data_IF_258014466448
#
_entry.id   IF_258014466448
#
_cell.length_a   1.000
_cell.length_b   1.000
_cell.length_c   1.000
_cell.angle_alpha   90.00
_cell.angle_beta   90.00
_cell.angle_gamma   90.00
#
_symmetry.space_group_name_H-M   'P 1'
#
loop_
_entity.id
_entity.type
_entity.pdbx_description
1 polymer ?
#
# COMPACT_ATOMS: atom_id res chain seq x y z
N UNK A 1 -44.93 -23.47 -73.12
CA UNK A 1 -43.60 -23.96 -72.51
C UNK A 1 -42.88 -22.63 -72.59
N UNK A 2 -41.99 -22.66 -71.02
CA UNK A 2 -41.13 -21.83 -70.34
C UNK A 2 -41.02 -22.14 -69.36
N UNK A 3 -40.44 -23.11 -69.05
CA UNK A 3 -39.91 -23.57 -67.62
C UNK A 3 -38.75 -22.61 -66.89
N UNK A 4 -39.02 -22.81 -65.72
CA UNK A 4 -38.60 -21.75 -64.32
C UNK A 4 -36.92 -22.27 -64.32
N UNK A 5 -36.47 -21.74 -63.70
CA UNK A 5 -35.37 -22.03 -63.35
C UNK A 5 -34.81 -20.98 -61.88
N UNK A 6 -35.37 -21.00 -60.58
CA UNK A 6 -34.98 -20.88 -59.32
C UNK A 6 -33.40 -20.65 -59.00
N UNK A 7 -32.65 -19.96 -59.18
CA UNK A 7 -31.26 -20.11 -58.59
C UNK A 7 -31.79 -20.42 -56.93
N UNK A 8 -30.61 -21.38 -56.71
CA UNK A 8 -30.44 -22.42 -54.94
C UNK A 8 -29.22 -21.31 -54.36
N UNK A 9 -29.56 -20.43 -53.31
CA UNK A 9 -28.14 -20.16 -52.57
C UNK A 9 -27.67 -21.08 -51.86
N UNK A 10 -26.59 -21.58 -52.09
CA UNK A 10 -25.37 -22.41 -51.16
C UNK A 10 -25.64 -22.04 -49.69
N UNK A 11 -25.99 -22.96 -48.79
CA UNK A 11 -25.86 -22.85 -47.73
C UNK A 11 -24.59 -23.15 -47.20
N UNK A 12 -23.69 -22.47 -46.55
CA UNK A 12 -22.28 -22.88 -46.01
C UNK A 12 -22.81 -23.44 -44.39
N UNK A 13 -22.30 -24.55 -44.16
CA UNK A 13 -22.77 -25.59 -42.78
C UNK A 13 -22.28 -24.31 -41.60
N UNK A 14 -23.52 -23.46 -41.42
CA UNK A 14 -22.84 -22.72 -39.79
C UNK A 14 -22.75 -24.22 -38.67
N UNK A 15 -21.18 -23.95 -38.35
CA UNK A 15 -21.33 -24.52 -37.12
C UNK A 15 -21.08 -23.73 -36.07
N UNK A 16 -22.28 -24.26 -34.65
CA UNK A 16 -22.76 -23.18 -33.31
C UNK A 16 -21.45 -23.83 -33.34
N UNK A 17 -20.25 -22.70 -32.64
CA UNK A 17 -19.32 -22.66 -31.72
C UNK A 17 -20.02 -22.54 -30.43
N UNK A 18 -19.99 -23.10 -29.86
CA UNK A 18 -21.10 -22.99 -28.20
C UNK A 18 -19.35 -22.11 -27.84
N UNK A 19 -20.18 -21.11 -26.91
CA UNK A 19 -18.98 -20.30 -26.29
C UNK A 19 -18.26 -21.06 -25.30
N UNK A 20 -17.08 -21.32 -24.99
CA UNK A 20 -16.44 -21.48 -23.83
C UNK A 20 -16.89 -21.21 -22.29
N UNK A 21 -17.78 -21.94 -22.12
CA UNK A 21 -18.57 -21.55 -20.22
C UNK A 21 -17.60 -21.71 -19.95
N UNK A 22 -17.51 -19.78 -19.83
CA UNK A 22 -17.18 -19.53 -18.24
C UNK A 22 -17.62 -19.79 -16.94
N UNK A 23 -16.29 -20.21 -16.22
CA UNK A 23 -16.71 -20.37 -14.28
C UNK A 23 -17.36 -19.45 -14.28
N UNK A 24 -18.53 -19.92 -13.45
CA UNK A 24 -19.80 -19.42 -13.18
C UNK A 24 -19.36 -18.79 -12.24
N UNK A 25 -19.82 -16.98 -11.65
CA UNK A 25 -19.37 -16.26 -10.97
C UNK A 25 -19.72 -16.49 -9.62
N UNK A 26 -19.99 -17.81 -9.40
CA UNK A 26 -20.29 -17.70 -7.63
C UNK A 26 -18.86 -18.53 -7.16
N UNK A 27 -17.80 -19.15 -8.13
CA UNK A 27 -16.33 -19.47 -7.69
C UNK A 27 -15.95 -18.20 -7.00
N UNK A 28 -15.77 -16.57 -7.66
CA UNK A 28 -15.67 -15.59 -7.00
C UNK A 28 -15.91 -15.26 -5.45
N UNK A 29 -17.02 -15.48 -5.19
CA UNK A 29 -18.31 -15.28 -4.25
C UNK A 29 -17.35 -15.09 -2.94
N UNK A 30 -16.60 -16.48 -2.29
CA UNK A 30 -15.84 -16.54 -0.95
C UNK A 30 -14.60 -15.55 -0.98
N UNK A 31 -14.37 -15.23 -2.44
CA UNK A 31 -13.05 -14.27 -2.21
C UNK A 31 -13.70 -13.25 -2.33
N UNK A 32 -14.41 -12.69 -2.94
CA UNK A 32 -15.63 -10.36 -2.96
C UNK A 32 -15.99 -11.10 -1.59
N UNK A 33 -16.78 -11.55 -0.39
CA UNK A 33 -16.89 -11.88 0.45
C UNK A 33 -15.98 -11.35 1.54
N UNK A 34 -14.59 -12.31 1.32
CA UNK A 34 -13.08 -11.98 1.88
C UNK A 34 -13.07 -10.78 2.13
N UNK A 35 -12.69 -10.25 0.71
CA UNK A 35 -12.63 -9.05 0.33
C UNK A 35 -13.54 -7.91 1.11
N UNK A 36 -14.29 -7.77 0.71
CA UNK A 36 -15.08 -6.88 1.59
C UNK A 36 -15.41 -6.34 2.59
N UNK A 37 -15.25 -7.75 3.18
CA UNK A 37 -14.98 -7.72 4.87
C UNK A 37 -13.83 -7.35 5.43
N UNK A 38 -12.74 -7.67 4.92
CA UNK A 38 -11.42 -7.13 5.02
C UNK A 38 -11.22 -5.53 4.45
N UNK A 39 -11.97 -4.89 3.79
CA UNK A 39 -11.93 -3.69 2.95
C UNK A 39 -13.03 -2.79 4.56
N UNK A 40 -13.94 -3.15 5.00
CA UNK A 40 -14.85 -2.81 6.28
C UNK A 40 -13.98 -2.70 7.45
N UNK A 41 -12.75 -4.16 7.23
CA UNK A 41 -11.80 -3.86 8.75
C UNK A 41 -10.77 -2.48 8.80
N UNK A 42 -10.63 -1.74 7.81
CA UNK A 42 -9.66 -0.78 7.97
C UNK A 42 -10.60 0.31 8.11
N UNK A 43 -11.73 0.26 8.20
CA UNK A 43 -12.95 1.53 8.70
C UNK A 43 -13.02 1.25 10.67
N UNK A 44 -13.26 1.89 11.38
CA UNK A 44 -13.02 3.62 11.07
C UNK A 44 -11.60 4.33 11.05
N UNK A 45 -11.10 4.72 10.29
CA UNK A 45 -9.60 5.52 10.57
C UNK A 45 -9.39 6.34 11.82
N UNK A 46 -8.15 5.79 12.35
CA UNK A 46 -7.77 6.79 13.74
C UNK A 46 -8.16 7.91 13.94
N UNK A 47 -9.04 8.79 14.20
CA UNK A 47 -9.12 10.10 14.69
C UNK A 47 -7.75 10.93 15.32
N UNK A 48 -6.70 10.81 15.76
CA UNK A 48 -6.28 10.91 16.55
C UNK A 48 -5.48 12.18 15.79
N UNK A 49 -5.43 11.95 14.54
CA UNK A 49 -4.38 12.87 13.62
C UNK A 49 -5.13 13.04 12.12
N UNK A 50 -4.93 14.16 11.64
CA UNK A 50 -5.25 14.35 10.20
C UNK A 50 -4.56 13.67 9.30
N UNK A 51 -3.47 13.32 9.71
CA UNK A 51 -2.35 12.20 8.51
C UNK A 51 -3.25 10.95 9.11
N UNK A 52 -2.32 9.90 8.10
CA UNK A 52 -2.22 8.36 8.17
C UNK A 52 -1.62 7.77 9.00
N UNK A 53 -1.81 6.67 9.97
CA UNK A 53 -1.25 5.92 11.14
C UNK A 53 -0.04 4.91 10.26
N UNK A 54 0.67 5.06 10.35
CA UNK A 54 1.78 3.80 9.80
C UNK A 54 1.06 1.99 10.16
N UNK A 55 0.48 2.36 11.28
CA UNK A 55 -0.12 1.17 11.80
C UNK A 55 -1.35 0.59 10.94
N UNK A 56 -2.28 1.96 10.33
CA UNK A 56 -3.07 1.50 9.31
C UNK A 56 -2.13 0.88 8.07
N UNK A 57 -1.38 1.87 7.51
CA UNK A 57 -1.04 0.96 6.49
C UNK A 57 -0.23 0.19 6.26
N UNK A 58 0.55 -0.51 7.41
CA UNK A 58 0.75 -1.91 7.57
C UNK A 58 -0.36 -3.00 7.39
N UNK A 59 -1.91 -2.62 8.30
CA UNK A 59 -3.05 -3.37 8.13
C UNK A 59 -3.77 -3.16 6.08
N UNK A 60 -3.32 -2.37 6.02
CA UNK A 60 -3.92 -2.16 4.53
C UNK A 60 -2.74 -2.97 3.27
N UNK A 61 -1.36 -2.78 3.95
CA UNK A 61 -0.78 -3.45 3.20
C UNK A 61 -1.14 -5.00 3.45
N UNK A 62 -1.08 -5.58 4.28
CA UNK A 62 -1.53 -7.13 4.85
C UNK A 62 -2.77 -7.57 4.17
N UNK A 63 -3.83 -6.54 4.19
CA UNK A 63 -5.30 -7.17 3.48
C UNK A 63 -5.05 -7.04 1.68
N UNK A 64 -3.77 -6.30 1.11
CA UNK A 64 -3.06 -6.70 -0.15
C UNK A 64 -2.45 -7.83 -0.17
N UNK A 65 -1.60 -8.11 0.67
CA UNK A 65 -1.18 -9.97 0.86
C UNK A 65 -2.08 -10.79 0.45
N UNK A 66 -3.16 -10.68 1.62
CA UNK A 66 -4.28 -11.75 1.74
C UNK A 66 -4.72 -11.77 -0.07
N UNK A 67 -5.20 -10.92 -0.45
CA UNK A 67 -5.75 -10.42 -1.86
C UNK A 67 -4.92 -11.25 -2.42
N UNK A 68 -3.57 -11.10 -2.85
CA UNK A 68 -3.19 -11.75 -3.66
C UNK A 68 -3.29 -13.29 -3.82
N UNK A 69 -2.52 -13.46 -2.27
CA UNK A 69 -3.13 -15.15 -1.91
C UNK A 69 -4.12 -15.96 -2.25
N UNK A 70 -5.05 -15.34 -2.18
CA UNK A 70 -6.68 -15.94 -2.20
C UNK A 70 -6.84 -15.66 -4.00
N UNK A 71 -6.80 -14.47 -4.43
CA UNK A 71 -6.43 -14.59 -6.01
C UNK A 71 -5.54 -15.46 -6.53
N UNK A 72 -4.66 -16.33 -6.04
CA UNK A 72 -4.06 -17.06 -6.55
C UNK A 72 -4.38 -18.29 -6.46
N UNK A 73 -5.30 -18.82 -5.81
CA UNK A 73 -6.18 -19.54 -5.78
C UNK A 73 -6.75 -20.15 -6.91
N UNK A 74 -7.58 -18.99 -7.51
CA UNK A 74 -8.50 -18.85 -8.36
C UNK A 74 -7.71 -18.63 -9.77
N UNK A 75 -6.64 -18.40 -9.87
CA UNK A 75 -5.91 -18.81 -10.92
C UNK A 75 -5.66 -20.01 -11.75
N UNK A 76 -5.57 -21.50 -11.06
CA UNK A 76 -5.63 -22.46 -11.95
C UNK A 76 -6.79 -22.88 -12.97
N UNK A 77 -8.13 -22.24 -12.34
CA UNK A 77 -8.99 -22.05 -13.03
C UNK A 77 -9.86 -20.97 -14.47
N UNK A 78 -7.83 -20.56 -15.03
CA UNK A 78 -7.98 -19.06 -16.26
C UNK A 78 -8.16 -20.33 -17.32
N UNK A 79 -8.98 -20.74 -17.47
CA UNK A 79 -9.85 -21.82 -18.91
C UNK A 79 -10.16 -21.09 -19.93
N UNK A 80 -10.30 -19.14 -20.07
CA UNK A 80 -10.98 -18.43 -21.15
C UNK A 80 -10.04 -18.21 -21.89
N UNK A 81 -9.94 -17.70 -23.39
CA UNK A 81 -8.67 -16.73 -23.62
C UNK A 81 -9.19 -15.41 -23.19
N UNK A 82 -9.77 -14.76 -22.60
CA UNK A 82 -10.05 -13.52 -21.30
C UNK A 82 -9.66 -13.63 -20.43
N UNK A 83 -9.57 -14.84 -19.60
CA UNK A 83 -9.10 -15.26 -18.73
C UNK A 83 -7.35 -15.09 -18.51
N UNK A 84 -6.52 -16.09 -19.67
CA UNK A 84 -5.30 -15.92 -20.05
C UNK A 84 -5.05 -14.82 -20.49
N UNK A 85 -5.63 -13.48 -21.22
CA UNK A 85 -5.69 -12.11 -21.58
C UNK A 85 -4.91 -11.30 -20.01
N UNK A 86 -5.90 -11.63 -19.10
CA UNK A 86 -6.28 -10.71 -18.19
C UNK A 86 -5.04 -11.54 -17.04
N UNK A 87 -4.34 -12.46 -16.94
CA UNK A 87 -3.59 -12.80 -16.10
C UNK A 87 -2.34 -12.36 -17.16
N UNK A 88 -2.05 -11.98 -18.19
CA UNK A 88 -1.10 -12.09 -19.15
C UNK A 88 -0.88 -10.39 -18.59
N UNK A 89 -1.51 -9.57 -18.69
CA UNK A 89 -1.80 -8.27 -17.88
C UNK A 89 -1.41 -7.89 -16.70
N UNK A 90 -1.78 -8.63 -15.75
CA UNK A 90 -1.18 -9.10 -14.70
C UNK A 90 0.18 -9.15 -14.55
N UNK A 91 0.57 -10.28 -15.04
CA UNK A 91 2.08 -10.66 -15.08
C UNK A 91 2.93 -8.97 -15.69
N UNK A 92 2.06 -8.46 -16.62
CA UNK A 92 3.09 -7.12 -16.52
C UNK A 92 2.88 -5.78 -16.12
N UNK A 93 1.81 -5.27 -15.11
CA UNK A 93 1.24 -4.77 -14.24
C UNK A 93 2.02 -5.25 -12.96
N UNK A 94 2.05 -6.26 -12.65
CA UNK A 94 3.01 -6.88 -11.16
C UNK A 94 4.52 -6.27 -11.25
N UNK A 95 5.28 -6.39 -12.15
CA UNK A 95 6.62 -5.86 -11.94
C UNK A 95 6.14 -4.36 -11.29
N UNK A 96 5.23 -3.43 -11.93
CA UNK A 96 4.97 -2.19 -10.76
C UNK A 96 5.11 -2.69 -9.66
N UNK A 97 4.06 -3.70 -9.11
CA UNK A 97 3.96 -4.29 -7.45
C UNK A 97 4.80 -4.55 -6.88
N UNK A 98 5.66 -5.31 -7.78
CA UNK A 98 7.47 -5.17 -6.79
C UNK A 98 8.23 -4.43 -6.81
N UNK A 99 8.15 -3.05 -7.71
CA UNK A 99 8.52 -2.09 -7.73
C UNK A 99 8.56 -1.09 -7.21
N UNK A 100 6.90 -1.07 -6.53
CA UNK A 100 6.71 -0.15 -5.37
C UNK A 100 7.09 -1.08 -3.93
N UNK A 101 7.29 -2.10 -4.00
CA UNK A 101 7.13 -3.17 -3.06
C UNK A 101 8.60 -2.28 -2.33
N UNK A 102 9.28 -2.41 -3.48
CA UNK A 102 11.43 -2.27 -3.22
C UNK A 102 11.63 -0.78 -3.06
N UNK A 103 10.73 -0.06 -3.62
CA UNK A 103 10.14 1.70 -2.98
C UNK A 103 10.14 1.79 -1.82
N UNK A 104 8.88 0.86 -1.08
CA UNK A 104 8.51 1.41 0.13
C UNK A 104 9.24 0.69 0.93
N UNK A 105 10.00 -0.58 1.36
CA UNK A 105 11.09 -1.14 1.91
C UNK A 105 12.49 -0.19 1.76
N UNK A 106 12.98 0.46 0.72
CA UNK A 106 14.10 1.25 0.66
C UNK A 106 13.64 2.95 1.58
N UNK A 107 12.20 3.38 1.68
CA UNK A 107 11.67 4.50 2.15
C UNK A 107 11.95 4.01 3.80
N UNK A 108 11.17 3.02 4.02
CA UNK A 108 11.15 2.04 5.27
C UNK A 108 12.54 1.63 6.28
N UNK A 109 13.53 1.81 5.35
CA UNK A 109 15.29 1.46 5.74
C UNK A 109 15.49 2.76 5.46
N UNK A 110 15.38 4.20 4.69
CA UNK A 110 15.81 5.26 5.06
C UNK A 110 15.49 5.79 5.96
N UNK A 111 14.16 6.06 6.90
CA UNK A 111 13.43 6.50 7.97
C UNK A 111 14.23 5.61 9.16
N UNK A 112 14.25 4.06 9.15
CA UNK A 112 15.06 3.61 10.25
C UNK A 112 16.38 4.08 10.15
N UNK A 113 17.19 4.60 9.26
CA UNK A 113 18.66 4.99 9.29
C UNK A 113 18.37 6.52 10.02
N UNK A 114 17.18 7.24 9.66
CA UNK A 114 17.19 8.59 10.27
C UNK A 114 17.09 8.65 11.16
N UNK A 115 16.14 8.01 11.81
CA UNK A 115 16.39 7.34 13.28
C UNK A 115 17.26 7.25 14.07
N UNK A 116 18.12 6.65 13.73
CA UNK A 116 19.93 6.47 14.51
C UNK A 116 20.10 7.83 14.97
N UNK A 117 19.72 9.10 13.92
CA UNK A 117 20.76 10.19 14.12
C UNK A 117 19.48 10.79 15.98
N UNK A 118 18.26 10.60 15.83
CA UNK A 118 17.39 10.54 16.87
C UNK A 118 17.75 9.78 18.33
N UNK A 119 18.37 8.77 18.13
CA UNK A 119 18.81 7.98 19.18
C UNK A 119 19.94 8.04 19.78
N UNK A 120 21.31 8.45 18.54
CA UNK A 120 21.81 9.42 19.07
C UNK A 120 22.23 10.60 19.87
N UNK A 121 20.81 11.22 19.50
CA UNK A 121 21.11 12.55 20.36
C UNK A 121 20.41 12.75 21.48
N UNK A 122 19.36 11.61 21.74
CA UNK A 122 18.10 11.04 22.99
C UNK A 122 19.16 10.55 24.17
N UNK A 123 20.58 9.74 23.74
CA UNK A 123 21.30 9.35 24.61
C UNK A 123 22.49 10.37 24.66
N UNK A 124 22.80 11.24 24.48
CA UNK A 124 23.41 12.25 24.62
C UNK A 124 23.02 13.22 25.52
N UNK A 125 21.27 13.05 25.70
CA UNK A 125 21.11 13.90 26.40
C UNK A 125 20.25 13.48 28.06
N UNK A 126 20.06 12.25 27.60
CA UNK A 126 19.84 11.17 28.60
C UNK A 126 20.99 10.54 29.82
N UNK A 127 21.92 11.01 29.26
CA UNK A 127 23.57 10.38 29.59
C UNK A 127 23.87 11.94 30.27
N UNK A 128 23.20 13.11 30.45
CA UNK A 128 23.36 14.59 30.82
C UNK A 128 23.15 14.51 32.34
N UNK A 129 23.64 15.28 33.26
CA UNK A 129 23.21 15.78 34.21
C UNK A 129 22.54 17.06 33.86
N UNK A 130 20.94 16.80 33.72
CA UNK A 130 20.42 18.12 33.36
C UNK A 130 20.95 18.95 32.47
N UNK A 131 21.09 18.38 31.40
CA UNK A 131 21.73 19.80 30.38
C UNK A 131 22.60 20.57 30.63
N UNK A 132 23.46 20.10 31.48
CA UNK A 132 24.82 20.89 32.06
C UNK A 132 26.02 20.33 31.37
N UNK A 133 26.33 19.70 30.41
CA UNK A 133 27.02 18.86 29.74
C UNK A 133 27.16 20.42 28.57
N UNK A 134 28.00 21.18 27.85
CA UNK A 134 27.15 22.03 26.87
C UNK A 134 28.12 20.96 25.08
N UNK A 135 29.22 20.31 25.59
CA UNK A 135 29.44 19.46 24.85
C UNK A 135 28.43 18.30 23.83
N UNK A 136 28.30 17.77 24.82
CA UNK A 136 26.91 16.52 24.99
C UNK A 136 26.13 17.72 24.32
N UNK A 137 25.14 18.80 24.81
CA UNK A 137 24.02 19.61 23.74
C UNK A 137 24.55 19.74 22.53
N UNK A 138 25.69 20.54 22.19
CA UNK A 138 25.94 21.10 21.31
C UNK A 138 26.02 19.82 19.92
N UNK A 139 26.73 18.13 20.34
CA UNK A 139 26.54 17.30 19.64
C UNK A 139 25.11 16.52 19.30
N UNK A 140 23.86 16.77 20.05
CA UNK A 140 22.96 16.15 20.38
C UNK A 140 21.79 17.01 19.03
N UNK A 141 22.22 18.77 19.19
CA UNK A 141 21.89 19.59 18.46
C UNK A 141 22.45 19.14 16.62
N UNK A 142 23.32 18.83 16.83
CA UNK A 142 24.30 18.43 15.48
C UNK A 142 23.98 17.27 14.60
N UNK A 143 23.34 16.55 15.64
CA UNK A 143 22.59 15.16 15.15
C UNK A 143 21.49 15.53 15.11
N UNK A 144 20.51 16.19 15.98
CA UNK A 144 18.89 16.55 15.17
C UNK A 144 19.05 17.80 14.03
N UNK A 145 20.20 18.46 13.82
CA UNK A 145 19.98 18.83 12.39
C UNK A 145 19.90 17.91 11.66
N UNK A 146 21.28 16.82 11.69
CA UNK A 146 21.36 15.63 10.20
C UNK A 146 20.10 15.17 10.09
N UNK A 147 19.45 14.92 11.52
CA UNK A 147 18.00 14.37 11.59
C UNK A 147 17.06 15.12 10.21
N UNK A 148 16.97 16.69 10.38
CA UNK A 148 15.74 17.42 10.07
C UNK A 148 16.85 17.66 8.77
N UNK A 149 17.49 17.40 8.11
CA UNK A 149 17.98 17.69 6.84
C UNK A 149 17.67 16.33 5.83
N UNK A 150 17.55 15.21 6.45
CA UNK A 150 16.88 14.03 5.49
C UNK A 150 15.92 14.08 5.00
N UNK A 151 15.56 14.86 3.65
CA UNK A 151 14.42 15.21 2.75
C UNK A 151 14.16 13.90 2.68
N UNK A 152 12.57 13.89 2.69
CA UNK A 152 11.60 12.54 1.62
C UNK A 152 12.23 12.28 0.33
N UNK A 153 12.41 11.72 -0.09
CA UNK A 153 12.58 11.32 -1.80
C UNK A 153 11.39 10.81 -2.23
N UNK A 154 10.82 11.88 -3.49
CA UNK A 154 9.55 11.79 -4.05
C UNK A 154 9.68 10.60 -4.61
N UNK A 155 8.45 9.91 -3.82
CA UNK A 155 7.93 8.61 -4.26
C UNK A 155 6.22 8.46 -5.27
N UNK A 156 6.58 9.85 -6.05
CA UNK A 156 5.13 9.81 -6.56
C UNK A 156 4.56 9.41 -8.22
N UNK A 157 5.88 8.99 -8.50
CA UNK A 157 5.63 7.81 -9.85
C UNK A 157 5.14 6.54 -9.26
N UNK A 158 4.75 5.96 -8.60
CA UNK A 158 4.64 4.71 -8.36
C UNK A 158 3.24 4.55 -8.50
N UNK A 159 2.36 5.43 -7.80
CA UNK A 159 1.11 5.56 -7.05
C UNK A 159 0.30 5.13 -9.11
N UNK A 160 1.21 5.93 -9.69
CA UNK A 160 0.86 6.38 -11.48
C UNK A 160 0.84 4.61 -12.20
N UNK A 161 2.07 4.64 -11.62
CA UNK A 161 1.84 3.21 -12.67
C UNK A 161 1.59 1.95 -12.50
N UNK A 162 0.33 2.12 -11.39
CA UNK A 162 -0.22 0.89 -10.91
C UNK A 162 -1.70 1.10 -10.96
N UNK A 163 -2.34 2.32 -11.72
CA UNK A 163 -3.35 2.60 -12.04
C UNK A 163 -3.88 1.23 -12.67
N UNK A 164 -5.06 0.64 -12.66
CA UNK A 164 -5.45 -0.02 -12.64
C UNK A 164 -5.98 0.22 -14.33
N UNK A 165 -5.70 -0.82 -15.62
CA UNK A 165 -5.84 -0.71 -16.70
C UNK A 165 -6.67 0.19 -17.45
N UNK A 166 -7.82 -0.73 -17.39
CA UNK A 166 -9.46 -0.36 -17.40
C UNK A 166 -10.55 -0.86 -16.29
N UNK A 167 -11.52 -0.69 -16.48
CA UNK A 167 -12.61 -1.08 -15.51
C UNK A 167 -12.77 -2.31 -16.42
N UNK A 168 -13.28 -3.70 -15.87
CA UNK A 168 -13.77 -4.72 -16.86
C UNK A 168 -15.25 -4.67 -17.55
N UNK A 169 -15.50 -4.65 -18.31
CA UNK A 169 -17.04 -4.10 -19.40
C UNK A 169 -17.67 -5.91 -19.44
N UNK A 170 -18.46 -6.49 -19.03
CA UNK A 170 -19.52 -7.26 -19.26
C UNK A 170 -19.05 -8.15 -17.96
N UNK A 171 -19.62 -9.45 -18.48
CA UNK A 171 -20.07 -10.67 -17.31
C UNK A 171 -18.73 -10.96 -17.29
N UNK A 172 -17.84 -10.79 -15.69
CA UNK A 172 -17.36 -11.16 -15.21
C UNK A 172 -16.57 -12.75 -14.78
N UNK A 173 -15.83 -14.03 -15.19
CA UNK A 173 -15.04 -14.84 -14.73
C UNK A 173 -14.82 -14.47 -13.44
N UNK A 174 -14.71 -15.92 -12.62
CA UNK A 174 -13.83 -15.64 -11.36
C UNK A 174 -12.60 -14.95 -11.64
N UNK A 175 -11.70 -15.32 -12.34
CA UNK A 175 -10.19 -14.80 -12.30
C UNK A 175 -10.07 -13.35 -12.71
N UNK A 176 -10.89 -13.17 -12.89
CA UNK A 176 -11.31 -11.41 -14.35
C UNK A 176 -11.32 -10.87 -13.00
N UNK A 177 -12.50 -11.02 -11.77
CA UNK A 177 -13.20 -10.16 -10.93
C UNK A 177 -11.31 -10.09 -9.78
N UNK A 178 -11.28 -11.21 -9.64
CA UNK A 178 -9.94 -11.42 -8.65
C UNK A 178 -8.70 -10.29 -8.87
N UNK A 179 -7.97 -10.87 -10.65
CA UNK A 179 -7.23 -9.73 -10.62
C UNK A 179 -7.53 -8.23 -10.87
N UNK A 180 -8.73 -8.10 -11.29
CA UNK A 180 -9.07 -6.54 -11.05
C UNK A 180 -9.15 -5.81 -9.63
N UNK A 181 -9.96 -6.45 -8.60
CA UNK A 181 -9.69 -6.78 -7.23
C UNK A 181 -8.11 -6.53 -6.81
N UNK A 182 -7.00 -7.52 -7.20
CA UNK A 182 -5.80 -6.87 -6.92
C UNK A 182 -5.53 -5.69 -7.27
N UNK A 183 -5.88 -5.18 -8.38
CA UNK A 183 -5.48 -3.75 -9.07
C UNK A 183 -6.10 -2.69 -8.57
N UNK A 184 -7.16 -2.92 -7.89
CA UNK A 184 -8.09 -1.74 -7.37
C UNK A 184 -7.46 -1.58 -6.13
N UNK A 185 -7.02 -2.63 -5.64
CA UNK A 185 -6.48 -2.92 -4.06
C UNK A 185 -4.93 -1.95 -4.01
N UNK A 186 -3.54 -2.72 -5.17
CA UNK A 186 -2.91 -2.36 -5.41
C UNK A 186 -3.13 -0.56 -5.86
N UNK A 187 -3.52 -0.41 -5.97
CA UNK A 187 -3.54 1.14 -7.07
C UNK A 187 -4.30 2.30 -5.42
N UNK A 188 -5.31 1.72 -5.16
CA UNK A 188 -5.45 2.49 -3.38
C UNK A 188 -4.77 2.32 -2.85
N UNK A 189 -3.34 1.61 -2.39
CA UNK A 189 -2.22 1.06 -1.39
C UNK A 189 -0.97 1.75 -1.95
N UNK A 190 -1.11 1.97 -2.87
CA UNK A 190 0.08 3.25 -3.86
C UNK A 190 -0.24 4.15 -3.79
N UNK A 191 -1.29 4.83 -3.55
CA UNK A 191 -1.54 6.05 -3.38
C UNK A 191 -1.90 6.46 -1.97
N UNK A 192 -2.02 5.60 -1.15
CA UNK A 192 -2.09 6.23 0.09
C UNK A 192 -0.48 6.15 0.77
N UNK A 193 0.44 4.96 0.15
CA UNK A 193 1.67 5.15 0.45
C UNK A 193 2.14 6.07 -0.13
N UNK A 194 1.97 6.90 -1.48
CA UNK A 194 2.79 7.38 -2.30
C UNK A 194 2.62 8.98 -1.27
N UNK A 195 1.33 9.22 -0.87
CA UNK A 195 0.70 10.21 -0.62
C UNK A 195 1.34 10.66 1.10
N UNK A 196 1.49 9.13 2.01
CA UNK A 196 1.91 9.50 2.96
C UNK A 196 3.46 9.37 3.62
N UNK A 197 4.07 9.05 1.34
CA UNK A 197 5.53 9.21 1.82
C UNK A 197 6.21 10.32 0.52
N UNK A 198 5.14 11.26 0.23
CA UNK A 198 5.81 12.39 -0.52
C UNK A 198 4.47 12.51 -2.10
N UNK A 199 3.60 12.60 -1.58
CA UNK A 199 2.56 13.12 -3.21
C UNK A 199 1.99 12.04 -3.24
N UNK A 200 0.68 12.00 -3.76
CA UNK A 200 -0.16 11.14 -5.03
C UNK A 200 -1.56 11.01 -4.31
N UNK A 201 -1.92 10.83 -5.76
CA UNK A 201 -3.92 10.81 -5.95
C UNK A 201 -4.75 9.52 -5.71
N UNK A 202 -5.70 9.59 -5.16
CA UNK A 202 -6.14 7.98 -5.06
C UNK A 202 -7.49 8.17 -5.81
N UNK A 203 -7.94 7.88 -6.74
CA UNK A 203 -8.94 7.55 -7.77
C UNK A 203 -9.98 5.99 -7.59
N UNK A 204 -11.34 7.08 -7.50
CA UNK A 204 -12.54 6.27 -6.74
C UNK A 204 -12.99 5.93 -7.39
N UNK A 205 -12.85 5.34 -9.46
CA UNK A 205 -14.04 4.80 -9.96
C UNK A 205 -13.44 2.94 -9.91
N UNK A 206 -14.26 2.53 -8.96
CA UNK A 206 -14.84 0.98 -9.24
C UNK A 206 -16.17 0.81 -10.09
N UNK A 207 -16.40 -0.40 -10.45
CA UNK A 207 -17.72 -0.30 -11.26
C UNK A 207 -18.67 -0.67 -9.75
N UNK A 208 -19.76 -0.65 -9.81
CA UNK A 208 -21.01 -0.17 -9.21
C UNK A 208 -21.02 -1.66 -8.81
N UNK A 209 -21.06 -2.94 -9.91
CA UNK A 209 -21.86 -4.49 -9.34
C UNK A 209 -20.96 -5.34 -9.42
N UNK A 210 -19.69 -5.32 -8.28
CA UNK A 210 -18.72 -5.55 -7.85
C UNK A 210 -19.38 -6.03 -6.38
N UNK A 211 -19.32 -6.95 -5.71
CA UNK A 211 -19.96 -7.22 -4.35
C UNK A 211 -19.27 -5.87 -3.30
N UNK A 212 -17.55 -5.94 -3.54
CA UNK A 212 -16.74 -5.23 -2.69
C UNK A 212 -16.80 -3.97 -2.98
N UNK A 213 -17.35 -3.56 -4.15
CA UNK A 213 -16.95 -2.41 -4.80
C UNK A 213 -17.56 -0.85 -3.82
N UNK A 214 -18.63 -1.41 -2.64
CA UNK A 214 -19.29 0.06 -1.99
C UNK A 214 -17.97 -0.24 -1.05
N UNK A 215 -17.22 -1.05 -0.41
CA UNK A 215 -16.36 -1.03 0.53
C UNK A 215 -15.14 -0.81 0.29
N UNK A 216 -15.03 -0.98 -0.93
CA UNK A 216 -13.68 0.11 -1.51
C UNK A 216 -14.12 1.45 -1.51
N UNK A 217 -15.03 1.71 -1.68
CA UNK A 217 -15.80 3.23 -2.45
C UNK A 217 -15.59 3.95 -1.02
N UNK A 218 -16.05 3.38 0.49
CA UNK A 218 -16.20 3.91 1.37
C UNK A 218 -14.45 4.54 1.96
N UNK A 219 -13.69 2.92 2.27
CA UNK A 219 -12.62 3.07 2.20
C UNK A 219 -11.31 4.55 1.27
N UNK A 220 -11.55 4.50 0.19
CA UNK A 220 -11.57 5.56 -0.26
C UNK A 220 -11.36 6.74 -0.33
N UNK A 221 -12.79 6.93 -0.14
CA UNK A 221 -13.44 8.26 0.33
C UNK A 221 -12.79 8.66 1.86
N UNK A 222 -12.68 7.71 2.58
CA UNK A 222 -12.11 8.24 3.73
C UNK A 222 -10.66 8.44 4.03
N UNK A 223 -9.51 7.39 2.99
CA UNK A 223 -8.47 7.92 2.94
C UNK A 223 -8.35 8.79 2.23
N UNK A 224 -8.73 9.60 1.12
CA UNK A 224 -8.73 10.59 -0.15
C UNK A 224 -8.59 11.78 0.81
N UNK A 225 -9.77 11.91 2.26
CA UNK A 225 -9.80 12.65 2.89
C UNK A 225 -8.32 13.30 3.89
N UNK A 226 -8.00 12.24 4.20
CA UNK A 226 -6.81 12.25 5.18
C UNK A 226 -5.29 12.55 4.10
N UNK A 227 -5.60 12.89 3.05
CA UNK A 227 -4.41 12.76 1.76
C UNK A 227 -4.36 14.18 1.23
N UNK A 228 -4.98 14.96 1.53
CA UNK A 228 -5.74 16.64 0.64
C UNK A 228 -4.68 17.41 0.88
N UNK A 229 -3.54 16.91 1.50
CA UNK A 229 -2.00 18.00 1.83
C UNK A 229 -0.49 17.22 2.36
N UNK A 230 0.01 18.27 2.08
CA UNK A 230 1.64 17.38 2.53
C UNK A 230 1.83 16.48 3.72
N UNK A 231 0.99 15.48 3.87
CA UNK A 231 0.71 14.87 5.32
C UNK A 231 1.83 13.80 5.50
N UNK A 232 3.11 14.15 6.41
CA UNK A 232 3.70 12.92 6.93
C UNK A 232 2.38 12.08 7.85
N UNK A 233 3.39 10.86 7.70
CA UNK A 233 2.36 9.81 8.90
C UNK A 233 2.69 10.02 10.36
N UNK A 234 1.22 10.11 11.11
CA UNK A 234 1.04 10.47 11.95
C UNK A 234 2.32 10.32 13.39
N UNK A 235 3.11 9.11 13.30
CA UNK A 235 4.03 8.66 14.43
C UNK A 235 5.03 9.48 13.63
N UNK A 236 5.02 9.92 13.22
CA UNK A 236 6.43 10.67 12.52
C UNK A 236 6.23 12.64 12.75
N UNK A 237 5.18 12.34 12.54
CA UNK A 237 4.65 14.36 13.12
C UNK A 237 4.62 14.11 14.80
N UNK A 238 4.33 13.17 15.25
CA UNK A 238 4.59 12.94 16.84
C UNK A 238 6.05 13.43 16.90
N UNK A 239 6.78 12.65 16.46
CA UNK A 239 8.64 12.51 16.66
C UNK A 239 9.07 14.15 15.96
N UNK A 240 8.11 14.38 15.36
CA UNK A 240 8.53 15.98 14.88
C UNK A 240 7.98 17.16 16.03
N UNK A 241 7.07 17.18 16.74
CA UNK A 241 6.55 17.99 17.95
C UNK A 241 7.17 17.32 18.42
N UNK A 242 7.78 16.36 18.96
CA UNK A 242 8.19 15.44 20.31
C UNK A 242 9.84 16.47 20.13
N UNK A 243 10.48 16.05 19.47
CA UNK A 243 11.81 16.57 18.92
C UNK A 243 12.05 18.52 19.04
N UNK A 244 11.01 19.18 18.46
CA UNK A 244 10.55 20.30 18.41
C UNK A 244 10.66 21.22 19.93
N UNK A 245 9.86 20.10 20.71
CA UNK A 245 9.71 20.80 22.35
C UNK A 245 10.52 20.91 23.17
N UNK A 246 11.38 19.21 22.66
CA UNK A 246 12.44 19.01 23.41
C UNK A 246 14.18 20.37 23.04
N UNK A 247 13.98 21.23 21.23
CA UNK A 247 14.70 21.82 21.26
C UNK A 247 14.14 22.55 21.92
N UNK A 248 12.93 23.31 21.50
CA UNK A 248 12.94 25.04 22.80
C UNK A 248 13.12 24.31 23.86
N UNK A 249 13.18 23.80 24.77
CA UNK A 249 13.61 23.52 25.99
C UNK A 249 15.34 23.84 26.13
N UNK A 250 15.72 23.13 25.12
CA UNK A 250 17.23 23.25 25.29
C UNK A 250 17.70 24.54 25.02
N UNK A 251 17.12 25.07 23.98
CA UNK A 251 17.14 26.55 23.77
C UNK A 251 17.29 27.87 25.07
N UNK A 252 16.20 27.43 25.81
CA UNK A 252 15.47 27.87 27.06
C UNK A 252 17.07 27.95 28.52
N UNK A 253 17.49 26.59 28.28
CA UNK A 253 18.27 26.08 29.01
C UNK A 253 19.44 27.67 29.05
N UNK A 254 19.69 27.69 27.69
CA UNK A 254 21.08 28.77 27.99
C UNK A 254 20.79 30.05 27.86
N UNK A 255 19.19 30.30 28.44
CA UNK A 255 18.96 31.71 28.46
C UNK A 255 18.43 32.24 30.06
N UNK A 256 18.10 31.09 30.70
CA UNK A 256 17.57 31.32 31.60
C UNK A 256 18.15 30.36 32.87
N UNK A 257 19.60 30.52 33.48
CA UNK A 257 20.24 29.79 34.46
C UNK A 257 19.40 28.87 35.66
N UNK A 258 17.53 29.01 35.12
CA UNK A 258 17.35 28.75 36.49
C UNK A 258 16.75 27.56 36.67
N UNK A 259 16.24 27.06 37.70
CA UNK A 259 15.99 25.13 38.18
C UNK A 259 15.29 24.66 38.25
N UNK A 260 14.30 25.34 37.62
CA UNK A 260 12.81 24.58 37.10
C UNK A 260 12.84 23.94 35.98
N UNK A 261 13.96 24.33 34.57
CA UNK A 261 13.93 23.91 33.38
C UNK A 261 14.53 22.05 33.40
N UNK A 262 15.22 21.40 34.76
CA UNK A 262 15.31 20.04 34.47
C UNK A 262 14.50 19.21 34.15
N UNK A 263 13.31 19.14 35.11
CA UNK A 263 12.23 18.23 34.69
C UNK A 263 11.32 18.76 33.80
N UNK A 264 11.14 19.68 33.21
CA UNK A 264 10.88 20.26 31.75
C UNK A 264 11.46 19.43 30.50
N UNK A 265 12.75 19.54 30.56
CA UNK A 265 13.95 18.73 29.94
C UNK A 265 13.76 17.01 29.64
N UNK A 266 13.80 16.66 31.25
CA UNK A 266 13.24 15.21 30.97
C UNK A 266 12.22 14.89 30.71
N UNK A 267 11.40 15.45 30.74
CA UNK A 267 9.82 15.46 30.60
C UNK A 267 9.89 15.05 29.02
N UNK A 268 10.61 16.37 28.30
CA UNK A 268 10.63 16.77 26.50
C UNK A 268 11.56 15.53 26.28
N UNK A 269 12.72 15.28 27.12
CA UNK A 269 13.41 13.94 25.89
C UNK A 269 12.38 12.58 26.08
N UNK A 270 11.79 12.33 27.57
CA UNK A 270 11.14 11.20 27.34
C UNK A 270 9.84 10.92 26.67
N UNK A 271 9.61 12.28 26.06
CA UNK A 271 8.64 12.28 25.66
C UNK A 271 8.94 12.15 23.79
N UNK A 272 10.38 12.38 23.78
CA UNK A 272 10.82 12.17 22.25
C UNK A 272 11.29 10.56 22.20
N UNK A 273 12.10 9.98 23.14
CA UNK A 273 12.15 8.32 23.44
C UNK A 273 10.87 8.03 22.89
N UNK A 274 9.68 7.80 23.82
CA UNK A 274 8.44 7.70 23.28
C UNK A 274 7.90 7.44 21.77
N UNK A 275 7.66 8.75 21.63
CA UNK A 275 8.04 8.62 20.43
C UNK A 275 8.78 8.21 19.17
N UNK A 276 9.55 8.12 19.60
CA UNK A 276 10.50 7.61 18.56
C UNK A 276 10.67 6.05 18.72
N UNK A 277 10.30 5.48 19.98
CA UNK A 277 9.81 3.94 20.08
C UNK A 277 8.63 4.06 19.37
N UNK A 278 6.84 4.46 19.56
CA UNK A 278 6.32 4.07 18.31
C UNK A 278 6.22 4.17 17.43
N UNK A 279 7.61 5.42 16.42
CA UNK A 279 7.80 5.14 15.35
C UNK A 279 8.57 3.83 14.30
N UNK A 280 9.72 3.54 15.37
CA UNK A 280 9.74 2.10 15.37
C UNK A 280 9.17 1.23 15.23
N UNK A 281 8.23 1.01 16.29
CA UNK A 281 7.57 -0.50 15.89
C UNK A 281 6.15 0.02 14.81
N UNK A 282 6.05 0.80 14.63
CA UNK A 282 5.35 1.19 13.47
C UNK A 282 6.07 0.83 11.83
N UNK A 283 7.36 1.88 11.94
CA UNK A 283 8.26 1.00 10.79
C UNK A 283 8.57 -0.36 10.61
N UNK A 284 8.72 -1.26 11.66
CA UNK A 284 8.82 -2.27 11.83
C UNK A 284 7.72 -2.99 11.36
N UNK A 285 6.79 -2.74 11.42
CA UNK A 285 5.20 -3.43 11.25
C UNK A 285 4.89 -3.57 9.82
N UNK A 286 5.36 -2.22 9.27
CA UNK A 286 5.01 -1.58 7.93
C UNK A 286 5.98 -2.32 7.03
N UNK A 287 6.97 -2.46 7.44
CA UNK A 287 8.33 -3.21 6.92
C UNK A 287 7.88 -4.99 6.73
N UNK A 288 7.50 -5.63 7.86
CA UNK A 288 7.34 -6.71 8.09
C UNK A 288 6.22 -7.31 6.68
N UNK A 289 4.56 -5.73 7.01
CA UNK A 289 3.99 -5.97 6.07
C UNK A 289 4.52 -6.16 4.12
N UNK A 290 5.04 -5.51 3.78
CA UNK A 290 5.61 -4.86 2.82
C UNK A 290 6.53 -6.31 1.97
N UNK A 291 7.05 -6.52 3.11
CA UNK A 291 8.09 -8.27 3.21
C UNK A 291 6.98 -9.54 2.37
N UNK A 292 5.63 -9.51 3.00
CA UNK A 292 4.62 -10.51 3.06
C UNK A 292 4.14 -9.95 1.48
N UNK A 293 3.90 -8.85 1.50
CA UNK A 293 2.95 -8.52 0.36
C UNK A 293 4.32 -8.63 -1.10
N UNK A 294 4.97 -8.32 -1.44
CA UNK A 294 6.29 -8.90 -2.09
C UNK A 294 6.32 -10.25 -2.17
N UNK A 295 6.15 -11.53 -1.02
CA UNK A 295 6.26 -12.82 -1.04
C UNK A 295 5.01 -13.14 -1.90
N UNK A 296 3.24 -12.92 -1.36
CA UNK A 296 2.56 -13.13 -2.16
C UNK A 296 2.54 -12.22 -3.43
N UNK A 297 3.23 -11.29 -4.15
CA UNK A 297 2.89 -10.76 -5.31
C UNK A 297 3.75 -12.02 -6.36
N UNK A 298 4.95 -12.34 -5.72
CA UNK A 298 6.01 -13.15 -6.58
C UNK A 298 5.60 -14.82 -6.47
N UNK A 299 4.39 -15.02 -5.40
CA UNK A 299 3.34 -16.59 -5.54
C UNK A 299 2.48 -16.24 -6.17
N UNK A 300 2.10 -15.40 -6.56
CA UNK A 300 0.74 -14.91 -7.57
C UNK A 300 1.28 -14.94 -9.24
N UNK A 301 2.51 -14.47 -9.01
CA UNK A 301 2.89 -14.39 -10.59
C UNK A 301 3.26 -15.44 -10.71
N UNK A 302 4.19 -16.27 -9.95
CA UNK A 302 4.47 -17.93 -9.96
C UNK A 302 3.70 -18.93 -10.52
N UNK A 303 2.74 -18.90 -9.64
CA UNK A 303 1.44 -19.36 -10.09
C UNK A 303 0.85 -19.21 -11.54
N UNK A 304 0.51 -17.92 -11.88
CA UNK A 304 0.20 -17.01 -12.97
C UNK A 304 1.10 -18.09 -13.85
N UNK A 305 2.72 -18.05 -14.29
CA UNK A 305 3.34 -18.57 -15.02
C UNK A 305 3.39 -20.00 -15.27
N UNK A 306 3.43 -20.77 -14.18
CA UNK A 306 2.86 -22.47 -14.46
C UNK A 306 2.02 -22.79 -15.10
N UNK A 307 0.43 -21.75 -15.23
CA UNK A 307 -0.36 -21.61 -15.42
C UNK A 307 0.11 -21.42 -17.11
N UNK A 308 0.90 -20.99 -17.88
CA UNK A 308 1.07 -20.63 -19.15
C UNK A 308 2.06 -21.99 -19.41
N UNK A 309 2.95 -22.32 -18.49
CA UNK A 309 3.79 -23.08 -19.07
C UNK A 309 3.17 -24.86 -19.20
N UNK A 310 2.31 -24.99 -18.40
CA UNK A 310 1.59 -26.23 -18.49
C UNK A 310 0.36 -27.08 -19.84
N UNK A 311 0.54 -25.86 -20.38
CA UNK A 311 -0.11 -25.67 -21.34
C UNK A 311 -1.96 -26.03 -21.73
N UNK A 312 -3.19 -26.04 -22.53
CA UNK A 312 -4.05 -26.73 -22.14
C UNK A 312 -4.52 -28.06 -22.01
N UNK A 313 -4.91 -28.77 -21.35
CA UNK A 313 -5.28 -30.35 -20.83
C UNK A 313 -5.71 -30.70 -21.84
N UNK A 314 -5.01 -31.28 -22.76
CA UNK A 314 -5.44 -31.93 -24.26
C UNK A 314 -4.40 -31.44 -25.63
N UNK A 315 -3.77 -31.28 -25.45
CA UNK A 315 -2.34 -31.00 -26.69
C UNK A 315 -1.51 -31.92 -26.33
N UNK A 316 -2.01 -33.54 -26.01
CA UNK A 316 -0.90 -34.77 -26.27
C UNK A 316 -0.49 -35.29 -27.09
#
# INVERSE_FOLDING_TARGET
MFLVQKNSPHRFPFLPSSPPKSPPASLARPFEDALAARLLSLLPLPDSSPSLALSWLARAVRLLALTLSDAAALLPDATSSSDRHAVAAYLDSGVALLDACNAASAEADRLLRRRLHLCFALHLLSSSDEGRNPEKLRRARDSLAEWRSSSPRPTGGLARSLAPAQPPRGKLSAVRRAIYAVEAVSFLLSGALASALGGGDVPALVPADLPWANEYRKVAAAVSHKLAGDCSPAELEAVESAVKKMTDVMDGIQSNGDGDNGESFRKAVGAAEKATGELTEALDAVSGAVNELFRSALALRNTALHGFRAGPPGCK
#
